data_IF_463308586543
#
_entry.id   IF_463308586543
#
_cell.length_a   1.000
_cell.length_b   1.000
_cell.length_c   1.000
_cell.angle_alpha   90.00
_cell.angle_beta   90.00
_cell.angle_gamma   90.00
#
_symmetry.space_group_name_H-M   'P 1'
#
loop_
_entity.id
_entity.type
_entity.pdbx_description
1 polymer ?
#
# COMPACT_ATOMS: atom_id res chain seq x y z
N UNK A 1 -12.50 38.21 27.02
CA UNK A 1 -11.60 37.23 25.86
C UNK A 1 -11.93 36.42 25.42
N UNK A 2 -12.73 36.02 24.22
CA UNK A 2 -13.48 35.12 23.36
C UNK A 2 -12.57 34.22 23.08
N UNK A 3 -12.00 32.93 23.38
CA UNK A 3 -11.34 32.51 21.94
C UNK A 3 -11.60 33.07 20.93
N UNK A 4 -11.00 33.30 20.16
CA UNK A 4 -10.89 32.93 18.40
C UNK A 4 -11.13 31.47 18.01
N UNK A 5 -12.29 31.54 17.79
CA UNK A 5 -12.04 29.83 17.40
C UNK A 5 -11.65 30.06 16.20
N UNK A 6 -10.36 29.46 15.90
CA UNK A 6 -9.59 29.30 14.81
C UNK A 6 -10.51 28.49 14.11
N UNK A 7 -11.22 28.80 12.70
CA UNK A 7 -12.49 28.63 11.95
C UNK A 7 -11.50 27.31 11.12
N UNK A 8 -11.25 25.69 11.89
CA UNK A 8 -10.78 24.54 11.28
C UNK A 8 -11.64 24.22 10.33
N UNK A 9 -10.99 24.04 8.85
CA UNK A 9 -11.81 23.27 7.81
C UNK A 9 -10.95 22.31 7.40
N UNK A 10 -11.75 21.33 8.15
CA UNK A 10 -10.99 19.63 7.15
C UNK A 10 -11.55 19.73 5.54
N UNK A 11 -10.18 19.49 5.09
CA UNK A 11 -10.21 19.02 3.65
C UNK A 11 -9.83 17.55 3.39
N UNK A 12 -10.56 16.45 2.57
CA UNK A 12 -9.93 15.29 1.98
C UNK A 12 -9.00 15.04 1.48
N UNK A 13 -8.20 14.57 1.30
CA UNK A 13 -6.91 14.33 0.61
C UNK A 13 -6.27 12.76 0.73
N UNK A 14 -5.17 12.70 -0.37
CA UNK A 14 -4.71 11.67 -0.43
C UNK A 14 -3.01 11.82 -0.78
N UNK A 15 -2.39 11.12 -0.16
CA UNK A 15 -0.66 10.92 -0.52
C UNK A 15 -0.31 10.75 -1.91
N UNK A 16 0.17 11.28 -2.86
CA UNK A 16 0.42 10.89 -4.43
C UNK A 16 2.02 11.51 -4.10
N UNK A 17 2.96 10.40 -4.59
CA UNK A 17 4.66 10.72 -4.69
C UNK A 17 5.31 11.62 -3.77
N UNK A 18 4.51 11.12 -2.29
CA UNK A 18 4.63 12.35 -0.69
C UNK A 18 4.36 13.78 -0.95
N UNK A 19 3.01 14.20 -1.92
CA UNK A 19 2.48 15.07 -2.02
C UNK A 19 1.13 15.16 -1.65
N UNK A 20 0.83 15.80 -0.53
CA UNK A 20 -0.81 15.85 -0.34
C UNK A 20 -1.53 16.31 -1.46
N UNK A 21 -2.59 15.72 -2.31
CA UNK A 21 -3.47 15.89 -3.16
C UNK A 21 -4.90 16.18 -2.72
N UNK A 22 -5.03 17.28 -2.84
CA UNK A 22 -6.53 17.18 -2.26
C UNK A 22 -7.56 16.53 -3.65
N UNK A 23 -9.00 16.00 -3.06
CA UNK A 23 -9.39 15.65 -3.91
C UNK A 23 -10.31 16.68 -4.71
N UNK A 24 -10.99 16.03 -6.24
CA UNK A 24 -11.22 16.88 -7.33
C UNK A 24 -12.32 17.70 -7.02
N UNK A 25 -12.04 18.98 -7.70
CA UNK A 25 -12.96 20.37 -7.27
C UNK A 25 -12.36 20.90 -5.68
N UNK A 26 -11.45 20.77 -5.24
CA UNK A 26 -11.24 21.20 -3.90
C UNK A 26 -9.51 22.24 -3.83
N UNK A 27 -9.73 23.39 -3.86
CA UNK A 27 -8.47 24.01 -4.33
C UNK A 27 -8.48 25.02 -3.33
N UNK A 28 -6.98 25.23 -2.42
CA UNK A 28 -6.98 26.04 -1.62
C UNK A 28 -5.74 26.97 -2.29
N UNK A 29 -6.72 28.56 -1.47
CA UNK A 29 -5.57 29.77 -1.94
C UNK A 29 -4.30 29.84 -2.25
N UNK A 30 -3.82 30.66 -2.87
CA UNK A 30 -1.90 30.18 -3.42
C UNK A 30 -1.56 31.13 -1.58
N UNK A 31 -0.63 30.63 -1.12
CA UNK A 31 0.16 30.87 0.21
C UNK A 31 -0.67 30.38 1.62
N UNK A 32 -1.64 29.62 1.23
CA UNK A 32 -2.28 29.11 2.22
C UNK A 32 -0.97 28.02 2.98
N UNK A 33 -1.19 28.51 4.53
CA UNK A 33 0.03 27.76 5.14
C UNK A 33 -1.32 26.26 5.68
N UNK A 34 -1.01 25.42 5.60
CA UNK A 34 -1.61 23.98 5.87
C UNK A 34 -1.02 22.72 6.97
N UNK A 35 -1.70 22.68 7.95
CA UNK A 35 -1.41 22.03 8.99
C UNK A 35 -1.83 20.30 8.84
N UNK A 36 -1.34 19.07 8.75
CA UNK A 36 -1.89 17.88 7.74
C UNK A 36 -2.21 17.31 9.02
N UNK A 37 -2.90 16.87 9.69
CA UNK A 37 -3.35 15.66 10.57
C UNK A 37 -3.47 14.28 9.58
N UNK A 38 -3.18 13.50 10.04
CA UNK A 38 -2.98 11.99 9.27
C UNK A 38 -3.55 10.96 10.76
N UNK A 39 -4.76 10.49 10.21
CA UNK A 39 -4.90 9.60 11.69
C UNK A 39 -4.33 8.35 11.87
N UNK A 40 -4.09 7.66 12.61
CA UNK A 40 -3.08 6.24 12.61
C UNK A 40 -3.33 5.67 12.06
N UNK A 41 -4.72 4.94 12.01
CA UNK A 41 -5.03 3.64 10.66
C UNK A 41 -5.12 4.31 9.31
N UNK A 42 -5.02 5.40 8.98
CA UNK A 42 -4.90 6.05 7.74
C UNK A 42 -3.83 5.90 7.15
N UNK A 43 -2.18 5.96 8.47
CA UNK A 43 -1.22 5.76 8.21
C UNK A 43 -0.72 4.68 8.39
N UNK A 44 -1.31 3.92 8.48
CA UNK A 44 -1.02 2.16 8.78
C UNK A 44 -1.52 1.67 7.13
N UNK A 45 -3.02 1.78 7.01
CA UNK A 45 -3.00 1.54 5.57
C UNK A 45 -2.36 2.23 4.57
N UNK A 46 -2.01 3.55 4.59
CA UNK A 46 -1.05 4.01 3.51
C UNK A 46 0.42 2.92 3.48
N UNK A 47 0.92 2.68 4.60
CA UNK A 47 2.00 1.84 4.68
C UNK A 47 1.90 0.66 4.28
N UNK A 48 1.27 -0.04 4.66
CA UNK A 48 0.67 -1.20 4.30
C UNK A 48 0.73 -1.59 2.31
N UNK A 49 -0.18 -0.64 1.92
CA UNK A 49 -0.50 -0.44 0.21
C UNK A 49 0.76 -0.27 0.04
N UNK A 50 1.25 0.32 0.42
CA UNK A 50 3.46 1.27 0.05
C UNK A 50 3.72 -0.26 -0.13
N UNK A 51 3.69 -0.93 0.70
CA UNK A 51 4.93 -1.65 0.91
C UNK A 51 4.41 -3.21 -0.33
N UNK A 52 3.18 -3.18 -0.65
CA UNK A 52 2.07 -3.96 -1.51
C UNK A 52 2.97 -3.73 -2.63
N UNK A 53 2.60 -2.39 -3.38
CA UNK A 53 2.89 -1.84 -4.67
C UNK A 53 4.47 -2.04 -5.42
N UNK A 54 5.68 -2.16 -4.36
CA UNK A 54 6.62 -2.94 -4.64
C UNK A 54 7.11 -4.09 -4.44
N UNK A 55 6.18 -5.00 -4.57
CA UNK A 55 6.28 -6.72 -4.90
C UNK A 55 6.13 -6.73 -5.96
N UNK A 56 6.93 -6.74 -7.19
CA UNK A 56 6.81 -7.21 -8.19
C UNK A 56 6.59 -8.74 -8.13
N UNK A 57 5.36 -9.20 -9.19
CA UNK A 57 4.67 -10.32 -9.07
C UNK A 57 5.58 -11.27 -9.35
N UNK A 58 5.67 -12.28 -8.35
CA UNK A 58 7.06 -13.35 -8.41
C UNK A 58 6.31 -14.21 -9.00
N UNK A 59 6.21 -14.73 -10.51
CA UNK A 59 5.86 -15.58 -11.23
C UNK A 59 6.34 -16.58 -10.30
N UNK A 60 5.69 -17.38 -9.67
CA UNK A 60 6.38 -19.28 -8.89
C UNK A 60 6.62 -20.27 -10.28
N UNK A 61 6.90 -20.57 -11.73
CA UNK A 61 6.63 -21.66 -12.49
C UNK A 61 6.39 -22.48 -11.48
N UNK A 62 5.46 -23.08 -11.47
CA UNK A 62 5.61 -24.55 -10.17
C UNK A 62 5.64 -25.31 -11.60
N UNK A 63 6.97 -26.12 -11.76
CA UNK A 63 6.78 -27.62 -12.19
C UNK A 63 5.99 -28.79 -11.66
N UNK A 64 4.97 -28.69 -12.74
CA UNK A 64 4.49 -30.47 -12.01
C UNK A 64 5.52 -31.61 -11.82
N UNK A 65 5.39 -31.91 -10.67
CA UNK A 65 5.85 -32.86 -10.24
C UNK A 65 5.56 -34.04 -10.45
N UNK A 66 6.09 -34.50 -11.71
CA UNK A 66 5.11 -35.79 -12.77
C UNK A 66 5.06 -36.86 -11.81
N UNK A 67 3.90 -37.46 -11.37
CA UNK A 67 3.54 -38.88 -10.65
C UNK A 67 4.16 -39.06 -11.82
N UNK A 68 5.05 -40.08 -11.43
CA UNK A 68 5.49 -41.58 -12.39
C UNK A 68 6.87 -41.82 -12.45
N UNK A 69 7.48 -40.87 -11.98
CA UNK A 69 8.93 -41.02 -11.87
C UNK A 69 9.95 -42.20 -10.61
N UNK A 70 8.81 -42.95 -10.11
CA UNK A 70 9.69 -44.41 -9.67
C UNK A 70 10.05 -45.98 -10.10
N UNK A 71 10.18 -45.68 -11.22
CA UNK A 71 10.61 -47.32 -11.43
C UNK A 71 11.66 -48.08 -11.27
N UNK A 72 11.73 -48.98 -10.40
CA UNK A 72 12.60 -50.25 -10.29
C UNK A 72 14.27 -50.01 -10.20
N UNK A 73 14.67 -49.92 -8.63
CA UNK A 73 15.57 -50.85 -8.81
C UNK A 73 15.10 -52.22 -7.92
N UNK A 74 15.13 -53.38 -8.76
CA UNK A 74 15.04 -55.06 -8.23
C UNK A 74 16.79 -54.87 -8.56
N UNK A 75 17.13 -55.84 -7.04
CA UNK A 75 18.24 -56.25 -6.87
C UNK A 75 17.55 -57.91 -7.59
N UNK A 76 18.75 -58.66 -8.70
CA UNK A 76 18.68 -59.44 -8.87
C UNK A 76 19.32 -60.18 -7.60
N UNK A 77 18.48 -61.68 -7.59
CA UNK A 77 19.33 -62.59 -6.46
C UNK A 77 20.15 -63.79 -7.52
N UNK A 78 21.30 -64.13 -7.32
CA UNK A 78 22.04 -64.96 -7.38
C UNK A 78 23.21 -65.12 -6.30
#
# INVERSE_FOLDING_TARGET
MVPEEEFVKAYKGIVEDGVVVLVEGVQLPEGTIVTVTVGEAELLRARITNALRGKRKVKVRMKPVTPGLVMNAAPTEE
#
